data_IF_925801312889
#
_entry.id   IF_925801312889
#
_cell.length_a   1.000
_cell.length_b   1.000
_cell.length_c   1.000
_cell.angle_alpha   90.00
_cell.angle_beta   90.00
_cell.angle_gamma   90.00
#
_symmetry.space_group_name_H-M   'P 1'
#
loop_
_entity.id
_entity.type
_entity.pdbx_description
1 polymer ?
#
# COMPACT_ATOMS: atom_id res chain seq x y z
N UNK A 1 -72.75 -4.78 -17.55
CA UNK A 1 -72.65 -5.06 -16.32
C UNK A 1 -71.27 -5.45 -16.29
N UNK A 2 -70.95 -6.97 -16.09
CA UNK A 2 -70.35 -7.91 -15.77
C UNK A 2 -68.38 -7.37 -16.22
N UNK A 3 -68.37 -7.13 -17.10
CA UNK A 3 -67.30 -6.86 -18.15
C UNK A 3 -66.70 -5.76 -17.63
N UNK A 4 -66.68 -4.30 -16.96
CA UNK A 4 -66.19 -3.45 -16.37
C UNK A 4 -65.87 -3.44 -14.92
N UNK A 5 -66.80 -4.78 -14.17
CA UNK A 5 -65.95 -4.80 -12.67
C UNK A 5 -64.66 -5.64 -13.11
N UNK A 6 -65.03 -6.82 -13.92
CA UNK A 6 -63.32 -7.79 -14.12
C UNK A 6 -62.32 -6.79 -14.71
N UNK A 7 -62.62 -5.89 -15.39
CA UNK A 7 -61.16 -4.72 -15.90
C UNK A 7 -60.99 -4.23 -14.92
N UNK A 8 -61.75 -3.79 -13.93
CA UNK A 8 -61.55 -2.74 -13.21
C UNK A 8 -60.51 -3.33 -11.41
N UNK A 9 -60.83 -4.70 -11.40
CA UNK A 9 -60.21 -5.49 -10.89
C UNK A 9 -59.24 -5.98 -10.95
N UNK A 10 -58.79 -6.29 -12.38
CA UNK A 10 -57.76 -6.70 -13.21
C UNK A 10 -56.50 -5.74 -13.26
N UNK A 11 -56.98 -4.38 -13.16
CA UNK A 11 -56.24 -2.93 -13.39
C UNK A 11 -55.50 -2.92 -12.02
N UNK A 12 -56.66 -3.30 -10.29
CA UNK A 12 -55.99 -2.78 -9.49
C UNK A 12 -54.76 -3.59 -9.08
N UNK A 13 -55.33 -5.33 -9.04
CA UNK A 13 -54.30 -6.06 -9.20
C UNK A 13 -53.03 -5.92 -9.80
N UNK A 14 -53.23 -5.40 -10.92
CA UNK A 14 -52.20 -4.95 -11.66
C UNK A 14 -50.78 -3.67 -11.11
N UNK A 15 -52.20 -3.27 -10.61
CA UNK A 15 -50.75 -1.86 -9.88
C UNK A 15 -50.74 -2.36 -8.86
N UNK A 16 -51.31 -3.03 -7.46
CA UNK A 16 -50.54 -3.38 -6.55
C UNK A 16 -49.05 -4.62 -6.68
N UNK A 17 -49.07 -5.35 -7.57
CA UNK A 17 -47.92 -6.52 -7.90
C UNK A 17 -46.92 -5.15 -8.46
N UNK A 18 -47.23 -4.47 -9.54
CA UNK A 18 -46.03 -3.42 -9.83
C UNK A 18 -45.63 -2.77 -8.54
N UNK A 19 -46.03 -2.51 -7.80
CA UNK A 19 -45.66 -1.66 -6.33
C UNK A 19 -44.99 -2.54 -5.68
N UNK A 20 -45.09 -3.86 -5.42
CA UNK A 20 -44.57 -4.56 -4.48
C UNK A 20 -43.67 -5.37 -5.45
N UNK A 21 -43.34 -5.04 -6.41
CA UNK A 21 -42.19 -5.59 -7.56
C UNK A 21 -41.02 -4.59 -7.23
N UNK A 22 -41.80 -3.51 -7.78
CA UNK A 22 -40.79 -2.28 -7.53
C UNK A 22 -39.66 -2.55 -5.69
N UNK A 23 -40.57 -3.00 -4.73
CA UNK A 23 -39.54 -2.68 -4.00
C UNK A 23 -39.06 -3.70 -3.41
N UNK A 24 -39.47 -4.88 -4.16
CA UNK A 24 -38.04 -5.89 -3.90
C UNK A 24 -37.21 -6.03 -5.25
N UNK A 25 -37.48 -4.86 -5.85
CA UNK A 25 -36.23 -4.97 -6.74
C UNK A 25 -35.45 -3.86 -6.29
N UNK A 26 -35.45 -3.25 -5.85
CA UNK A 26 -35.41 -1.80 -5.07
C UNK A 26 -34.32 -2.37 -3.67
N UNK A 27 -34.86 -3.64 -2.68
CA UNK A 27 -34.21 -4.04 -2.24
C UNK A 27 -33.14 -4.85 -1.92
N UNK A 28 -33.41 -5.83 -3.32
CA UNK A 28 -32.53 -6.42 -3.81
C UNK A 28 -31.36 -5.59 -4.34
N UNK A 29 -31.63 -4.57 -4.81
CA UNK A 29 -30.46 -3.87 -5.62
C UNK A 29 -29.53 -2.75 -4.38
N UNK A 30 -30.66 -2.77 -3.29
CA UNK A 30 -29.21 -2.19 -1.65
C UNK A 30 -28.78 -3.12 -1.31
N UNK A 31 -29.66 -4.46 -1.13
CA UNK A 31 -28.13 -5.69 -0.83
C UNK A 31 -27.23 -6.10 -1.94
N UNK A 32 -27.35 -5.82 -2.87
CA UNK A 32 -26.46 -5.99 -4.08
C UNK A 32 -25.57 -5.14 -3.91
N UNK A 33 -25.41 -3.19 -3.42
CA UNK A 33 -24.49 -2.78 -3.13
C UNK A 33 -24.35 -2.62 -1.90
N UNK A 34 -24.67 -3.01 -1.09
CA UNK A 34 -24.10 -3.52 0.12
C UNK A 34 -23.58 -4.79 -0.30
N UNK A 35 -23.38 -5.82 -0.80
CA UNK A 35 -22.41 -6.66 -1.03
C UNK A 35 -21.64 -6.95 -1.79
N UNK A 36 -21.51 -5.46 -2.26
CA UNK A 36 -20.53 -4.96 -3.41
C UNK A 36 -19.22 -4.21 -2.64
N UNK A 37 -20.22 -3.51 -1.51
CA UNK A 37 -19.18 -2.53 -0.92
C UNK A 37 -18.60 -3.32 0.45
N UNK A 38 -18.69 -4.35 0.86
CA UNK A 38 -18.32 -5.26 1.72
C UNK A 38 -17.22 -6.38 0.86
N UNK A 39 -17.31 -5.95 -0.79
CA UNK A 39 -15.78 -6.68 -1.41
C UNK A 39 -14.90 -5.70 -1.34
N UNK A 40 -14.51 -4.67 -0.54
CA UNK A 40 -13.73 -3.82 0.20
C UNK A 40 -13.02 -4.68 0.61
N UNK A 41 -12.44 -5.64 0.15
CA UNK A 41 -11.28 -6.53 1.02
C UNK A 41 -10.19 -5.36 1.64
N UNK A 42 -10.37 -5.57 3.26
CA UNK A 42 -8.88 -4.58 3.91
C UNK A 42 -7.44 -4.97 3.35
N UNK A 43 -7.24 -4.02 2.37
CA UNK A 43 -6.24 -4.41 1.35
C UNK A 43 -4.99 -3.71 2.43
N UNK A 44 -3.78 -4.64 2.38
CA UNK A 44 -2.92 -4.19 3.24
C UNK A 44 -1.99 -2.66 2.33
N UNK A 45 -1.85 -1.88 3.51
CA UNK A 45 -1.35 -0.62 2.90
C UNK A 45 0.09 -0.72 3.22
N UNK A 46 0.71 -0.83 1.81
CA UNK A 46 2.28 -0.79 1.53
C UNK A 46 2.53 1.22 1.72
N UNK A 47 3.74 0.99 2.26
CA UNK A 47 4.17 2.26 2.42
C UNK A 47 5.69 2.28 2.20
N UNK A 48 6.33 3.09 1.73
CA UNK A 48 7.55 3.02 1.13
C UNK A 48 8.37 4.49 0.91
N UNK A 49 9.77 4.49 1.61
CA UNK A 49 10.14 5.74 1.78
C UNK A 49 11.56 5.24 0.91
N UNK A 50 12.24 5.94 0.08
CA UNK A 50 13.16 5.95 -0.85
C UNK A 50 14.60 6.17 -0.21
N UNK A 51 15.47 5.48 0.23
CA UNK A 51 16.42 5.60 0.87
C UNK A 51 17.49 5.99 -0.12
N UNK A 52 18.01 7.31 -0.47
CA UNK A 52 18.92 7.61 -1.20
C UNK A 52 19.95 8.02 -0.71
N UNK A 53 21.19 7.62 -1.54
CA UNK A 53 22.34 8.13 -1.41
C UNK A 53 22.95 9.51 -1.25
N UNK A 54 23.87 9.38 0.44
CA UNK A 54 24.04 10.89 0.63
C UNK A 54 25.30 11.18 -0.19
N UNK A 55 25.14 12.69 -0.22
CA UNK A 55 26.76 13.48 -1.14
C UNK A 55 27.84 12.86 -0.08
N UNK A 56 28.05 13.52 0.84
CA UNK A 56 28.82 13.25 2.11
C UNK A 56 28.55 12.27 3.26
N UNK A 57 29.07 12.01 4.26
CA UNK A 57 29.09 11.61 5.21
C UNK A 57 28.11 12.77 6.49
N UNK A 58 27.26 12.47 7.32
CA UNK A 58 26.85 13.15 8.38
C UNK A 58 27.38 12.96 9.66
N UNK A 59 27.16 14.08 10.69
CA UNK A 59 27.76 14.58 11.65
C UNK A 59 27.18 14.25 12.57
N UNK A 60 26.59 13.04 13.71
CA UNK A 60 25.91 12.19 14.18
C UNK A 60 26.00 13.57 15.46
N UNK A 61 25.15 14.17 15.62
CA UNK A 61 24.80 15.15 16.74
C UNK A 61 23.70 15.85 16.86
N UNK A 62 22.55 15.08 16.10
CA UNK A 62 21.21 15.18 16.84
C UNK A 62 20.57 16.74 16.18
N UNK A 63 21.08 17.08 15.35
CA UNK A 63 20.84 18.27 14.72
C UNK A 63 19.55 18.17 13.40
N UNK A 64 20.17 17.11 12.42
CA UNK A 64 19.18 17.27 11.58
C UNK A 64 19.77 18.28 10.46
N UNK A 65 20.87 19.09 10.32
CA UNK A 65 21.03 19.69 9.50
C UNK A 65 22.05 20.64 8.56
N UNK A 66 23.00 18.88 8.86
CA UNK A 66 23.74 18.83 7.47
C UNK A 66 23.09 18.67 6.33
N UNK A 67 24.00 18.86 5.45
CA UNK A 67 23.33 19.79 3.82
C UNK A 67 23.10 18.58 3.43
N UNK A 68 23.69 17.19 3.41
CA UNK A 68 23.38 16.10 2.50
C UNK A 68 22.14 15.49 2.79
N UNK A 69 21.64 15.78 3.89
CA UNK A 69 20.18 15.16 4.30
C UNK A 69 19.07 16.29 3.26
N UNK A 70 19.65 17.50 2.77
CA UNK A 70 18.59 17.77 1.60
C UNK A 70 18.11 16.91 0.35
N UNK A 71 18.90 16.40 0.80
CA UNK A 71 18.93 14.98 -0.63
C UNK A 71 17.34 14.05 -0.12
N UNK A 72 17.38 13.60 1.02
CA UNK A 72 16.10 12.48 1.73
C UNK A 72 15.15 13.60 1.78
N UNK A 73 13.95 13.32 1.75
CA UNK A 73 12.40 13.76 2.25
C UNK A 73 12.18 13.15 3.46
N UNK A 74 11.40 14.02 3.75
CA UNK A 74 10.83 13.65 5.46
C UNK A 74 9.69 12.70 5.06
N UNK A 75 9.52 12.40 6.07
CA UNK A 75 8.15 11.34 5.97
C UNK A 75 7.27 11.24 7.58
N UNK A 76 6.50 11.53 7.35
CA UNK A 76 5.84 12.04 8.79
C UNK A 76 5.03 10.02 9.31
N UNK A 77 4.92 10.25 10.78
CA UNK A 77 4.49 9.54 11.36
C UNK A 77 2.96 9.52 11.53
N UNK A 78 1.85 9.68 10.85
CA UNK A 78 0.64 10.22 11.14
C UNK A 78 -0.27 9.53 11.74
N UNK A 79 -0.06 8.11 11.93
CA UNK A 79 -1.15 7.52 12.56
C UNK A 79 -1.08 7.02 13.80
N UNK A 80 -1.81 6.51 15.16
CA UNK A 80 -1.56 6.44 16.15
C UNK A 80 -1.42 4.50 16.56
N UNK A 81 -0.36 4.72 17.26
CA UNK A 81 -0.16 3.19 17.38
C UNK A 81 -1.19 2.18 18.27
N UNK A 82 -0.57 1.17 17.67
CA UNK A 82 -1.92 0.19 18.26
C UNK A 82 -3.33 0.51 18.04
N UNK A 83 -3.86 0.74 16.78
CA UNK A 83 -5.10 1.34 16.70
C UNK A 83 -5.37 0.26 15.18
N UNK A 84 -6.34 -0.56 15.29
CA UNK A 84 -6.30 -1.40 14.09
C UNK A 84 -6.67 -0.78 13.12
N UNK A 85 -8.02 0.53 13.02
CA UNK A 85 -8.69 1.42 12.60
C UNK A 85 -7.67 2.78 12.77
N UNK A 86 -6.79 3.26 11.33
CA UNK A 86 -6.12 4.08 11.33
C UNK A 86 -7.05 5.52 12.36
N UNK A 87 -5.81 5.78 13.02
CA UNK A 87 -6.68 6.81 13.70
C UNK A 87 -5.35 7.96 13.51
N UNK A 88 -5.66 9.24 13.02
CA UNK A 88 -4.38 10.62 13.18
C UNK A 88 -3.47 10.43 14.42
N UNK A 89 -2.04 10.56 14.51
CA UNK A 89 -1.13 10.50 15.97
C UNK A 89 -1.93 11.68 16.41
N UNK A 90 -1.58 12.03 17.75
CA UNK A 90 -1.76 13.22 18.74
C UNK A 90 -0.89 14.14 18.13
N UNK A 91 0.29 13.74 18.04
CA UNK A 91 1.69 14.42 17.87
C UNK A 91 2.50 14.53 16.62
N UNK A 92 2.69 16.13 15.96
CA UNK A 92 3.79 15.87 14.57
C UNK A 92 4.72 15.27 15.06
N UNK A 93 5.29 14.06 14.27
CA UNK A 93 6.62 12.88 14.09
C UNK A 93 7.05 12.64 12.83
N UNK A 94 8.02 13.26 12.38
CA UNK A 94 8.82 12.87 11.00
C UNK A 94 10.31 12.54 10.96
N UNK A 95 10.30 11.49 10.29
CA UNK A 95 11.79 11.19 9.83
C UNK A 95 12.31 11.37 8.60
N UNK A 96 13.37 10.84 8.10
CA UNK A 96 13.75 10.53 6.96
C UNK A 96 15.19 9.91 7.31
N UNK A 97 15.88 9.18 5.95
CA UNK A 97 16.76 8.12 6.02
C UNK A 97 17.25 8.73 4.95
N UNK A 98 18.34 7.95 4.79
CA UNK A 98 19.57 8.24 4.14
C UNK A 98 20.85 7.19 3.83
N UNK A 99 21.15 6.91 2.88
CA UNK A 99 22.40 5.71 3.44
C UNK A 99 23.94 6.50 2.52
N UNK A 100 25.03 5.50 2.92
CA UNK A 100 26.36 5.57 1.85
C UNK A 100 26.88 4.77 1.79
N UNK A 101 28.20 4.72 1.67
CA UNK A 101 28.83 3.12 1.26
C UNK A 101 29.41 2.23 2.51
N UNK A 102 29.21 2.91 4.06
CA UNK A 102 29.52 2.72 4.97
C UNK A 102 28.12 2.61 5.49
N UNK A 103 27.39 3.05 5.84
CA UNK A 103 26.35 3.51 6.61
C UNK A 103 24.97 3.78 6.42
N UNK A 104 23.53 3.19 6.89
CA UNK A 104 22.66 3.89 6.75
C UNK A 104 22.55 4.94 7.80
N UNK A 105 22.01 6.01 7.40
CA UNK A 105 21.67 7.27 8.26
C UNK A 105 19.99 7.37 8.59
N UNK A 106 19.53 7.76 10.22
CA UNK A 106 18.48 8.24 9.59
C UNK A 106 18.40 9.20 11.09
N UNK A 107 17.26 10.42 10.69
CA UNK A 107 16.70 11.34 11.77
C UNK A 107 15.32 11.43 11.87
N UNK A 108 14.90 11.88 13.09
CA UNK A 108 13.97 11.82 13.47
C UNK A 108 13.45 12.86 14.40
N UNK A 109 12.36 13.75 13.93
CA UNK A 109 12.18 14.95 15.01
C UNK A 109 10.70 14.42 15.55
N UNK A 110 10.46 15.32 17.08
CA UNK A 110 9.28 14.23 17.51
C UNK A 110 8.62 16.04 18.33
N UNK A 111 7.94 16.08 17.61
CA UNK A 111 7.47 17.35 18.19
C UNK A 111 6.82 17.39 19.65
N UNK A 112 7.01 18.50 20.26
CA UNK A 112 5.80 18.90 21.63
C UNK A 112 5.12 19.02 21.43
N UNK A 113 3.96 18.76 22.35
CA UNK A 113 2.45 18.53 22.16
C UNK A 113 1.47 19.62 23.26
N UNK A 114 2.62 19.48 24.11
CA UNK A 114 2.20 19.59 25.58
C UNK A 114 2.95 19.94 26.66
N UNK A 115 2.78 20.91 27.51
CA UNK A 115 3.91 21.33 28.47
C UNK A 115 4.64 20.42 29.06
N UNK A 116 4.49 18.90 28.87
CA UNK A 116 4.72 18.05 29.42
C UNK A 116 5.79 17.57 29.77
N UNK A 117 7.13 17.79 30.83
CA UNK A 117 8.59 17.21 30.60
C UNK A 117 8.52 16.09 30.07
N UNK A 118 9.41 16.04 29.64
CA UNK A 118 9.84 14.38 28.37
C UNK A 118 10.39 13.56 29.70
N UNK A 119 9.78 12.17 29.57
CA UNK A 119 10.56 11.45 30.78
C UNK A 119 11.65 10.48 30.08
N UNK A 120 12.30 10.48 31.19
CA UNK A 120 13.81 10.06 30.71
C UNK A 120 14.54 9.44 32.27
N UNK A 121 13.63 8.91 32.69
CA UNK A 121 14.15 7.64 34.44
C UNK A 121 15.38 6.61 33.86
N UNK A 122 15.32 6.41 32.85
CA UNK A 122 16.04 5.08 32.50
C UNK A 122 17.66 5.78 31.74
N UNK A 123 18.65 5.40 32.30
CA UNK A 123 19.74 5.84 31.96
C UNK A 123 21.02 4.42 31.52
N UNK A 124 20.42 3.62 31.61
CA UNK A 124 21.80 2.36 31.14
C UNK A 124 20.94 1.81 29.70
N UNK A 125 22.51 1.72 29.33
CA UNK A 125 22.27 0.91 27.82
C UNK A 125 22.26 -0.50 28.63
N UNK A 126 21.01 -0.91 27.26
CA UNK A 126 20.16 -2.01 27.01
C UNK A 126 19.36 -2.13 28.01
N UNK A 127 18.74 -1.31 28.76
CA UNK A 127 17.43 -1.18 29.68
C UNK A 127 16.29 -1.89 29.46
N UNK A 128 15.63 -3.08 29.58
CA UNK A 128 14.79 -3.34 29.27
C UNK A 128 13.15 -2.56 29.30
N UNK A 129 13.05 -1.62 30.18
CA UNK A 129 11.70 -0.81 30.11
C UNK A 129 12.33 0.45 29.73
N UNK A 130 13.19 1.16 28.74
CA UNK A 130 13.76 1.92 28.07
C UNK A 130 12.55 2.59 27.54
N UNK A 131 11.44 1.36 26.53
CA UNK A 131 10.43 1.66 25.81
C UNK A 131 9.59 2.85 27.04
N UNK A 132 9.54 2.75 28.33
CA UNK A 132 8.46 3.70 29.59
C UNK A 132 8.63 5.09 29.58
N UNK A 133 10.02 5.25 28.99
CA UNK A 133 10.73 6.79 28.67
C UNK A 133 9.84 7.09 27.50
N UNK A 134 10.07 8.76 27.63
CA UNK A 134 9.87 9.05 25.87
C UNK A 134 11.04 8.92 25.03
N UNK A 135 10.89 7.74 24.00
CA UNK A 135 11.69 6.64 23.06
C UNK A 135 10.71 6.45 21.44
N UNK A 136 12.19 6.71 20.87
CA UNK A 136 11.49 5.29 19.51
C UNK A 136 12.33 4.47 19.13
N UNK A 137 11.33 3.87 19.02
CA UNK A 137 11.67 2.27 18.43
C UNK A 137 11.66 2.08 16.85
N UNK A 138 12.83 1.63 16.22
CA UNK A 138 13.01 1.52 14.92
C UNK A 138 13.70 -0.01 14.54
N UNK A 139 13.02 0.08 13.68
CA UNK A 139 13.00 -1.62 13.18
C UNK A 139 13.60 -1.80 11.55
N UNK A 140 14.62 -2.66 11.34
CA UNK A 140 15.14 -2.73 10.26
C UNK A 140 14.81 -4.54 10.07
N UNK A 141 14.57 -4.71 8.95
CA UNK A 141 14.46 -6.52 8.33
C UNK A 141 14.57 -6.09 6.91
N UNK A 142 16.31 -6.73 6.40
CA UNK A 142 17.15 -6.54 5.63
C UNK A 142 16.67 -7.57 4.78
N UNK A 143 15.99 -8.85 5.00
CA UNK A 143 15.19 -10.04 4.14
C UNK A 143 14.28 -9.37 3.69
N UNK A 144 13.22 -8.94 4.57
CA UNK A 144 11.42 -8.66 4.22
C UNK A 144 11.27 -10.24 4.85
N UNK A 145 11.58 -11.11 5.93
CA UNK A 145 10.89 -12.22 6.10
C UNK A 145 10.95 -12.38 7.78
N UNK A 146 10.86 -10.94 8.06
CA UNK A 146 10.68 -11.15 9.56
C UNK A 146 11.96 -11.12 10.32
N UNK A 147 13.28 -11.08 10.13
CA UNK A 147 14.22 -11.14 11.12
C UNK A 147 14.81 -9.97 10.93
N UNK A 148 14.15 -9.14 11.88
CA UNK A 148 14.64 -7.28 12.00
C UNK A 148 15.31 -7.32 13.51
N UNK A 149 16.26 -5.90 13.20
CA UNK A 149 17.25 -5.71 13.95
C UNK A 149 16.17 -4.39 14.86
N UNK A 150 16.05 -4.23 16.07
CA UNK A 150 15.34 -3.42 16.85
C UNK A 150 16.47 -2.37 17.78
N UNK A 151 15.99 -0.91 17.27
CA UNK A 151 16.90 0.16 18.72
C UNK A 151 15.49 0.84 18.75
N UNK A 152 15.32 0.81 20.24
CA UNK A 152 15.11 1.91 21.14
C UNK A 152 16.18 3.04 21.81
N UNK A 153 15.88 4.12 21.51
CA UNK A 153 16.40 5.00 21.78
C UNK A 153 15.72 6.04 22.49
N UNK A 154 16.03 6.55 23.56
CA UNK A 154 14.99 7.84 24.64
C UNK A 154 15.53 9.08 23.97
N UNK A 155 14.65 10.07 24.16
CA UNK A 155 14.94 11.38 24.37
C UNK A 155 16.40 11.75 25.17
N UNK A 156 17.09 10.79 26.28
CA UNK A 156 18.19 11.10 26.27
C UNK A 156 19.32 10.62 26.09
N UNK A 157 19.65 10.18 24.96
CA UNK A 157 20.47 9.60 24.05
C UNK A 157 20.83 7.79 24.54
N UNK A 158 19.77 7.54 25.55
CA UNK A 158 20.13 6.17 25.82
C UNK A 158 19.60 5.01 24.96
N UNK A 159 20.25 3.83 24.49
CA UNK A 159 19.74 2.81 23.34
C UNK A 159 19.51 1.45 24.04
N UNK A 160 18.69 0.84 23.93
CA UNK A 160 18.33 -0.48 23.79
C UNK A 160 18.78 -1.10 22.49
N UNK A 161 19.27 -2.58 21.95
CA UNK A 161 18.87 -3.10 21.07
C UNK A 161 18.61 -4.55 20.82
N UNK A 162 18.43 -5.30 20.19
CA UNK A 162 18.17 -6.57 19.74
C UNK A 162 17.85 -6.96 18.54
N UNK A 163 18.17 -8.03 18.08
CA UNK A 163 17.41 -8.63 17.41
C UNK A 163 16.14 -10.01 17.22
N UNK A 164 15.50 -10.36 16.01
CA UNK A 164 14.87 -10.93 15.97
C UNK A 164 15.31 -12.22 14.62
N UNK A 165 15.62 -13.53 15.44
CA UNK A 165 15.94 -14.56 15.05
C UNK A 165 14.77 -15.93 15.02
N UNK A 166 15.15 -16.86 14.25
CA UNK A 166 14.44 -18.31 14.22
C UNK A 166 14.08 -18.44 15.50
N UNK A 167 15.05 -18.32 16.48
CA UNK A 167 15.40 -18.85 18.04
C UNK A 167 14.06 -17.90 19.05
N UNK A 168 14.00 -16.81 18.26
CA UNK A 168 12.92 -15.86 18.99
C UNK A 168 14.34 -14.63 19.29
N UNK A 169 13.77 -13.76 20.11
CA UNK A 169 14.71 -12.63 20.56
C UNK A 169 16.01 -12.75 21.06
N UNK A 170 17.16 -12.42 20.36
CA UNK A 170 18.20 -12.50 20.92
C UNK A 170 18.79 -10.53 21.32
N UNK A 171 18.45 -10.87 22.57
CA UNK A 171 18.51 -10.08 24.02
C UNK A 171 20.47 -9.80 23.83
N UNK A 172 21.08 -10.59 23.26
CA UNK A 172 22.66 -10.25 23.41
C UNK A 172 23.38 -9.97 22.30
N UNK A 173 22.69 -9.48 21.24
CA UNK A 173 23.05 -9.14 20.20
C UNK A 173 23.14 -7.18 20.12
N UNK A 174 24.63 -6.78 19.56
CA UNK A 174 24.83 -5.36 20.05
C UNK A 174 25.05 -4.63 19.02
N UNK A 175 24.99 -3.19 18.56
CA UNK A 175 25.18 -2.96 17.28
C UNK A 175 26.46 -2.26 17.84
N UNK A 176 27.73 -2.51 17.61
CA UNK A 176 28.74 -2.44 18.21
C UNK A 176 29.28 -0.71 17.42
N UNK A 177 29.08 -0.81 16.13
CA UNK A 177 29.49 0.37 15.75
C UNK A 177 28.49 1.76 15.54
N UNK A 178 27.22 1.42 16.04
CA UNK A 178 26.71 2.37 15.64
C UNK A 178 26.54 3.61 16.23
N UNK A 179 26.39 4.74 15.95
CA UNK A 179 26.44 6.18 16.55
C UNK A 179 24.90 6.43 16.86
N UNK A 180 24.48 7.34 18.00
CA UNK A 180 23.16 8.35 18.29
C UNK A 180 23.85 9.23 18.98
N UNK A 181 23.07 10.09 18.67
CA UNK A 181 22.62 11.76 19.46
C UNK A 181 21.19 11.63 18.96
N UNK A 182 21.11 12.58 20.22
CA UNK A 182 19.79 13.39 20.43
C UNK A 182 19.59 14.47 20.91
N UNK A 183 18.91 15.73 20.70
CA UNK A 183 18.82 16.92 20.82
C UNK A 183 17.50 17.47 21.15
N UNK A 184 17.70 18.05 22.66
CA UNK A 184 15.64 18.26 22.95
C UNK A 184 15.77 19.88 23.15
N UNK A 185 15.09 20.18 22.41
CA UNK A 185 14.75 21.80 22.40
C UNK A 185 13.23 22.11 23.03
N UNK A 186 12.86 23.21 23.08
CA UNK A 186 12.10 23.67 23.73
C UNK A 186 10.26 23.47 22.94
N UNK A 187 10.72 23.07 21.40
CA UNK A 187 9.93 22.50 20.38
C UNK A 187 9.28 20.70 20.01
N UNK A 188 10.83 20.11 20.13
CA UNK A 188 10.87 19.41 19.96
C UNK A 188 11.60 18.38 20.57
N UNK A 189 12.16 17.02 20.59
CA UNK A 189 13.44 16.42 20.48
C UNK A 189 13.32 15.55 19.39
N UNK A 190 14.68 15.86 18.91
CA UNK A 190 15.31 14.74 17.93
C UNK A 190 15.98 13.76 18.30
N UNK A 191 16.23 12.66 16.94
CA UNK A 191 17.46 11.67 17.19
C UNK A 191 18.03 11.87 15.78
N UNK A 192 19.56 11.42 15.88
CA UNK A 192 20.49 11.60 14.91
C UNK A 192 21.11 10.21 14.88
N UNK A 193 20.76 9.20 13.91
CA UNK A 193 22.09 7.71 14.15
C UNK A 193 22.16 7.41 12.52
N UNK A 194 23.65 6.47 12.86
CA UNK A 194 24.69 5.79 11.85
C UNK A 194 24.30 4.48 12.38
N UNK A 195 24.21 3.37 11.10
CA UNK A 195 24.25 2.11 11.44
C UNK A 195 25.51 1.70 10.07
N UNK A 196 26.12 0.82 10.76
CA UNK A 196 27.51 0.73 10.05
C UNK A 196 26.63 -0.40 9.02
N UNK A 197 26.96 -0.77 8.04
CA UNK A 197 26.48 -1.83 7.13
C UNK A 197 26.93 -3.18 7.67
N UNK A 198 28.30 -3.22 8.69
CA UNK A 198 28.50 -4.54 9.17
C UNK A 198 27.74 -4.67 10.59
N UNK A 199 26.66 -3.98 10.96
CA UNK A 199 26.16 -4.47 12.48
C UNK A 199 25.17 -4.87 12.00
N UNK A 200 24.20 -4.55 10.82
CA UNK A 200 23.14 -5.09 10.04
C UNK A 200 23.79 -6.63 9.74
N UNK A 201 25.27 -6.85 8.96
CA UNK A 201 25.98 -8.38 8.35
C UNK A 201 25.59 -7.97 7.13
N UNK A 202 25.25 -7.11 6.63
CA UNK A 202 24.76 -6.88 4.99
C UNK A 202 24.47 -5.87 4.29
N UNK A 203 24.59 -5.77 3.58
CA UNK A 203 24.89 -3.98 2.45
C UNK A 203 23.96 -4.10 1.77
N UNK A 204 22.91 -3.27 1.61
CA UNK A 204 21.73 -3.34 0.45
C UNK A 204 22.02 -3.32 -0.82
N UNK A 205 21.91 -3.96 -2.33
CA UNK A 205 22.17 -3.80 -3.63
C UNK A 205 20.80 -2.69 -3.48
N UNK A 206 21.58 -1.73 -4.98
CA UNK A 206 20.48 -1.21 -5.55
C UNK A 206 18.84 -2.09 -5.68
N UNK A 207 17.69 -1.45 -5.72
CA UNK A 207 16.63 -1.81 -5.85
C UNK A 207 16.06 -2.97 -4.50
N UNK A 208 17.10 -2.68 -3.52
CA UNK A 208 16.59 -3.78 -2.10
C UNK A 208 15.63 -3.40 -1.53
N UNK A 209 14.79 -3.84 -0.91
CA UNK A 209 13.56 -3.72 -0.25
C UNK A 209 13.95 -3.90 1.23
N UNK A 210 13.93 -3.08 2.40
CA UNK A 210 14.42 -3.75 3.83
C UNK A 210 12.75 -3.26 4.58
N UNK A 211 12.29 -4.44 5.12
CA UNK A 211 10.69 -3.97 6.66
C UNK A 211 11.54 -2.80 6.99
N UNK A 212 10.93 -1.65 7.09
CA UNK A 212 11.64 -0.85 8.05
C UNK A 212 10.10 -0.17 8.75
N UNK A 213 10.14 0.51 9.88
CA UNK A 213 9.07 1.01 11.26
C UNK A 213 10.00 2.09 11.82
N UNK A 214 9.23 3.21 12.01
CA UNK A 214 9.51 4.19 13.48
C UNK A 214 8.35 4.50 13.63
N UNK A 215 8.49 4.42 15.13
CA UNK A 215 7.54 4.55 16.05
C UNK A 215 8.24 5.45 17.08
N UNK A 216 7.09 6.45 17.90
CA UNK A 216 7.33 7.24 18.83
C UNK A 216 6.20 6.85 20.13
N UNK A 217 7.25 6.69 21.38
CA UNK A 217 6.26 6.33 22.20
C UNK A 217 6.76 7.72 23.22
N UNK A 218 5.66 8.57 23.69
CA UNK A 218 5.56 9.29 24.25
C UNK A 218 4.37 9.64 25.10
N UNK A 219 4.44 9.54 26.90
CA UNK A 219 2.93 9.72 27.33
C UNK A 219 1.77 8.47 27.02
N UNK A 220 0.89 9.02 26.41
CA UNK A 220 -0.09 8.92 25.71
C UNK A 220 -0.38 9.00 24.25
N UNK A 221 1.02 9.51 23.40
CA UNK A 221 0.83 10.04 22.17
C UNK A 221 1.80 8.82 21.68
N UNK A 222 1.48 8.03 21.62
CA UNK A 222 2.33 7.09 20.49
C UNK A 222 1.83 6.76 19.13
N UNK A 223 2.94 7.19 18.21
CA UNK A 223 2.59 7.10 17.25
C UNK A 223 3.63 6.30 16.02
N UNK A 224 2.98 6.06 14.77
CA UNK A 224 3.75 5.31 13.90
C UNK A 224 3.58 5.31 12.52
N UNK A 225 4.81 5.22 11.79
CA UNK A 225 4.78 5.76 10.64
C UNK A 225 3.68 4.81 9.85
N UNK A 226 3.39 3.75 9.61
CA UNK A 226 2.23 2.21 9.21
C UNK A 226 1.31 2.40 9.66
N UNK A 227 0.08 1.61 8.97
CA UNK A 227 -1.24 1.71 9.99
C UNK A 227 -1.07 0.42 10.26
N UNK A 228 -1.68 0.48 11.57
CA UNK A 228 -2.07 -0.88 12.19
C UNK A 228 -0.61 -1.24 12.84
N UNK A 229 -0.06 -0.58 13.12
CA UNK A 229 1.48 -1.23 13.42
C UNK A 229 1.41 -1.49 15.05
N UNK A 230 2.03 -2.80 15.43
CA UNK A 230 1.85 -3.39 16.30
C UNK A 230 3.17 -3.83 16.80
N UNK A 231 3.21 -4.47 18.00
CA UNK A 231 4.75 -4.42 18.33
C UNK A 231 5.69 -5.96 17.82
N UNK A 232 6.68 -6.00 17.22
CA UNK A 232 7.42 -7.08 16.76
C UNK A 232 6.60 -8.00 15.81
N UNK A 233 5.64 -6.98 14.74
CA UNK A 233 4.95 -7.63 13.97
C UNK A 233 5.11 -7.13 12.57
N UNK A 234 6.79 -7.49 12.09
CA UNK A 234 7.38 -7.33 10.62
C UNK A 234 5.93 -7.22 9.40
N UNK A 235 5.29 -8.25 9.16
CA UNK A 235 4.20 -8.33 8.56
C UNK A 235 3.39 -6.66 8.17
N UNK A 236 3.24 -5.93 9.56
CA UNK A 236 2.81 -4.68 9.38
C UNK A 236 3.89 -3.26 8.62
N UNK A 237 4.96 -3.27 8.51
CA UNK A 237 5.96 -2.67 8.42
C UNK A 237 6.17 -2.45 7.13
N UNK A 238 6.38 -0.78 6.98
CA UNK A 238 6.81 -0.49 5.55
C UNK A 238 8.14 -0.81 5.03
N UNK A 239 8.33 -0.08 3.95
CA UNK A 239 9.87 -0.66 3.03
C UNK A 239 10.57 0.65 3.07
N UNK A 240 11.71 0.25 3.46
CA UNK A 240 12.99 1.63 2.45
C UNK A 240 13.29 0.73 1.17
N UNK A 241 13.08 1.87 0.27
CA UNK A 241 13.85 1.12 -0.81
C UNK A 241 15.46 2.02 -1.07
N UNK A 242 16.33 1.16 -1.75
CA UNK A 242 17.79 1.36 -1.75
C UNK A 242 17.67 1.59 -3.15
N UNK A 243 18.23 2.93 -3.94
CA UNK A 243 18.86 2.72 -5.26
C UNK A 243 18.03 3.38 -6.45
N UNK A 244 17.83 4.56 -6.38
CA UNK A 244 17.17 4.85 -7.77
C UNK A 244 15.94 5.21 -8.07
N UNK A 245 15.05 4.75 -7.03
CA UNK A 245 13.72 5.46 -6.97
C UNK A 245 12.42 4.17 -7.11
N UNK A 246 11.32 3.58 -6.49
CA UNK A 246 10.80 3.14 -6.43
C UNK A 246 10.39 1.94 -7.60
N UNK A 247 9.87 3.14 -9.23
CA UNK A 247 9.67 2.44 -10.26
C UNK A 247 10.38 0.80 -10.70
N UNK A 248 12.08 1.76 -10.32
CA UNK A 248 12.93 0.47 -11.07
C UNK A 248 13.22 -0.84 -10.16
N UNK A 249 13.22 -0.68 -8.94
CA UNK A 249 12.69 -1.75 -7.71
C UNK A 249 11.29 -2.52 -7.96
N UNK A 250 10.53 -1.93 -8.75
CA UNK A 250 9.03 -2.59 -8.74
C UNK A 250 8.59 -4.07 -8.34
N UNK A 251 9.57 -5.25 -9.41
CA UNK A 251 9.47 -5.81 -9.49
C UNK A 251 9.89 -6.55 -7.68
N UNK A 252 10.90 -6.34 -7.21
CA UNK A 252 11.66 -6.75 -5.78
C UNK A 252 10.63 -6.07 -4.79
N UNK A 253 10.03 -5.05 -4.88
CA UNK A 253 8.84 -4.61 -4.31
C UNK A 253 7.93 -5.88 -3.99
N UNK A 254 6.90 -6.10 -5.18
CA UNK A 254 6.27 -7.43 -4.99
C UNK A 254 6.25 -8.50 -4.61
N UNK A 255 7.84 -8.85 -4.94
CA UNK A 255 8.16 -10.43 -3.96
C UNK A 255 8.75 -9.70 -2.59
N UNK A 256 9.13 -8.82 -1.90
CA UNK A 256 9.13 -8.31 -0.72
C UNK A 256 7.56 -8.23 -0.13
N UNK A 257 6.67 -7.94 -0.58
CA UNK A 257 5.52 -7.51 -0.19
C UNK A 257 4.79 -8.65 -0.56
N UNK A 258 5.18 -9.66 -1.20
CA UNK A 258 4.16 -10.93 -1.10
C UNK A 258 4.61 -12.12 -0.33
N UNK A 259 6.08 -11.04 0.26
CA UNK A 259 6.67 -12.41 1.53
C UNK A 259 5.64 -12.17 3.18
N UNK A 260 5.47 -10.62 2.96
CA UNK A 260 5.17 -10.84 4.26
C UNK A 260 3.59 -10.45 4.98
N UNK A 261 2.76 -9.40 3.52
CA UNK A 261 1.45 -8.66 3.14
C UNK A 261 0.80 -9.51 2.25
N UNK A 262 1.38 -10.93 1.84
CA UNK A 262 0.82 -11.92 0.32
C UNK A 262 0.36 -10.79 -0.36
N UNK A 263 -0.60 -11.65 -1.07
CA UNK A 263 -1.20 -11.26 -2.61
C UNK A 263 -2.26 -10.17 -2.81
N UNK A 264 -2.37 -9.37 -2.49
CA UNK A 264 -3.39 -8.40 -1.89
C UNK A 264 -2.77 -6.87 -0.96
N UNK A 265 -2.27 -5.97 -1.85
CA UNK A 265 -2.38 -5.10 -1.34
C UNK A 265 -2.08 -3.94 -2.20
N UNK A 266 -2.32 -2.31 -1.64
CA UNK A 266 -2.10 -1.22 -2.14
C UNK A 266 -0.78 -0.31 -1.95
N UNK A 267 -0.46 0.12 -3.02
CA UNK A 267 0.48 1.34 -2.28
C UNK A 267 -0.10 2.71 -2.36
N UNK A 268 0.06 3.54 -1.35
CA UNK A 268 0.01 4.63 -1.36
C UNK A 268 1.15 4.95 -1.45
N UNK A 269 1.06 6.51 -2.33
CA UNK A 269 2.00 7.17 -2.57
C UNK A 269 1.62 8.79 -2.67
N UNK A 270 2.75 9.65 -2.49
CA UNK A 270 2.43 11.20 -2.61
C UNK A 270 1.53 11.26 -4.28
N UNK A 271 1.77 10.66 -5.29
CA UNK A 271 1.53 10.48 -6.54
C UNK A 271 0.28 9.95 -7.07
N UNK A 272 -0.26 9.14 -6.49
CA UNK A 272 -1.51 8.33 -6.35
C UNK A 272 -1.92 6.96 -5.33
N UNK A 273 -2.83 6.14 -5.43
CA UNK A 273 -2.81 4.93 -5.32
C UNK A 273 -2.52 3.82 -6.40
N UNK A 274 -1.74 2.68 -6.28
CA UNK A 274 -1.64 1.45 -7.23
C UNK A 274 -2.20 0.35 -6.27
N UNK A 275 -2.87 -0.70 -6.52
CA UNK A 275 -3.58 -1.96 -6.07
C UNK A 275 -3.09 -2.73 -6.42
N UNK A 276 -2.52 -4.07 -6.23
CA UNK A 276 -2.22 -4.95 -6.49
C UNK A 276 -2.89 -6.50 -5.76
N UNK A 277 -3.10 -7.14 -6.76
CA UNK A 277 -3.68 -8.86 -6.80
C UNK A 277 -2.96 -9.32 -7.16
N UNK A 278 -2.03 -10.50 -6.69
CA UNK A 278 -1.83 -11.64 -7.45
C UNK A 278 -2.37 -12.94 -7.58
N UNK A 279 -3.75 -12.82 -7.06
CA UNK A 279 -4.73 -13.48 -7.99
C UNK A 279 -5.52 -12.20 -8.89
N UNK A 280 -5.34 -12.46 -10.35
CA UNK A 280 -6.10 -11.77 -11.37
C UNK A 280 -6.97 -11.78 -11.28
N UNK A 281 -7.93 -10.56 -11.84
CA UNK A 281 -9.56 -10.54 -10.61
C UNK A 281 -10.44 -11.74 -11.28
N UNK A 282 -10.99 -11.93 -10.05
CA UNK A 282 -12.14 -13.21 -10.28
C UNK A 282 -12.38 -13.64 -11.78
N UNK A 283 -12.61 -14.63 -12.48
CA UNK A 283 -12.75 -14.70 -13.60
C UNK A 283 -14.57 -14.07 -13.57
N UNK A 284 -15.42 -13.76 -13.02
CA UNK A 284 -16.25 -12.88 -13.16
C UNK A 284 -16.03 -11.55 -13.46
N UNK A 285 -14.94 -10.65 -12.42
CA UNK A 285 -14.62 -9.36 -12.67
C UNK A 285 -13.76 -9.29 -14.18
N UNK A 286 -13.04 -10.19 -14.29
CA UNK A 286 -12.29 -10.32 -15.67
C UNK A 286 -13.29 -10.35 -16.66
N UNK A 287 -14.17 -10.57 -16.51
CA UNK A 287 -15.39 -11.39 -17.60
C UNK A 287 -15.78 -9.68 -17.63
N UNK A 288 -16.36 -9.32 -16.85
CA UNK A 288 -17.21 -7.84 -16.42
C UNK A 288 -16.44 -6.83 -17.23
N UNK A 289 -14.80 -6.69 -16.68
CA UNK A 289 -14.40 -5.51 -17.54
C UNK A 289 -14.07 -5.84 -19.12
N UNK A 290 -13.90 -7.17 -19.55
CA UNK A 290 -13.63 -7.06 -20.93
C UNK A 290 -14.74 -6.99 -21.52
N UNK A 291 -15.97 -7.24 -21.12
CA UNK A 291 -17.60 -7.03 -21.52
C UNK A 291 -17.22 -5.56 -21.64
N UNK A 292 -17.13 -5.09 -20.56
CA UNK A 292 -18.00 -3.44 -21.07
C UNK A 292 -16.40 -2.66 -21.39
N UNK A 293 -15.12 -3.07 -21.87
CA UNK A 293 -13.84 -2.53 -23.08
C UNK A 293 -14.52 -2.83 -23.90
N UNK A 294 -14.58 -4.02 -24.48
CA UNK A 294 -14.99 -4.25 -25.91
C UNK A 294 -16.64 -3.85 -26.70
N UNK A 295 -17.28 -3.90 -25.71
CA UNK A 295 -18.51 -3.21 -25.76
C UNK A 295 -18.65 -1.12 -26.06
N UNK A 296 -17.85 -0.82 -25.50
CA UNK A 296 -17.39 0.44 -25.25
C UNK A 296 -16.19 0.83 -26.80
N UNK A 297 -15.10 -0.20 -27.46
CA UNK A 297 -14.19 -0.16 -28.42
C UNK A 297 -15.46 -0.32 -29.27
N UNK A 298 -16.11 -1.41 -29.47
CA UNK A 298 -16.95 -1.48 -30.54
C UNK A 298 -18.07 -0.70 -30.83
N UNK A 299 -18.40 -0.11 -30.17
CA UNK A 299 -19.45 0.96 -30.13
C UNK A 299 -18.83 2.55 -30.66
N UNK A 300 -17.09 2.72 -30.19
CA UNK A 300 -16.44 3.46 -30.61
C UNK A 300 -15.70 3.56 -32.69
N UNK A 301 -15.81 2.28 -32.78
CA UNK A 301 -15.41 1.87 -33.55
C UNK A 301 -16.64 2.18 -34.45
N UNK A 302 -17.97 1.85 -34.16
CA UNK A 302 -19.27 1.42 -35.42
C UNK A 302 -19.63 2.61 -35.85
N UNK A 303 -19.36 4.04 -34.86
CA UNK A 303 -19.39 5.14 -35.36
C UNK A 303 -18.51 6.61 -36.08
N UNK A 304 -17.55 5.32 -36.65
CA UNK A 304 -16.57 6.04 -37.70
C UNK A 304 -17.36 6.11 -39.29
N UNK A 305 -17.20 7.02 -39.54
CA UNK A 305 -17.37 7.67 -40.85
C UNK A 305 -16.61 6.46 -42.01
N UNK A 306 -15.34 7.05 -41.93
CA UNK A 306 -14.93 6.14 -42.52
C UNK A 306 -14.80 4.39 -42.39
N UNK A 307 -15.47 4.14 -43.35
CA UNK A 307 -15.85 2.61 -43.76
C UNK A 307 -14.60 1.53 -43.63
N UNK A 308 -13.58 2.11 -43.80
CA UNK A 308 -12.11 1.20 -44.00
C UNK A 308 -11.48 1.11 -42.73
N UNK A 309 -11.34 2.20 -42.27
CA UNK A 309 -11.27 2.62 -40.70
C UNK A 309 -12.03 1.73 -39.73
N UNK A 310 -13.34 1.78 -39.98
CA UNK A 310 -14.41 1.29 -39.34
C UNK A 310 -13.91 -0.40 -39.51
N UNK A 311 -13.94 -1.12 -40.26
CA UNK A 311 -13.96 -2.46 -40.41
C UNK A 311 -12.39 -2.59 -40.11
N UNK A 312 -11.88 -2.30 -40.52
CA UNK A 312 -10.33 -2.78 -39.63
C UNK A 312 -10.50 -2.56 -38.31
N UNK A 313 -10.44 -1.77 -37.85
CA UNK A 313 -11.20 -1.40 -36.15
C UNK A 313 -12.14 -2.65 -35.64
N UNK A 314 -13.20 -3.30 -35.87
CA UNK A 314 -14.15 -4.05 -35.53
C UNK A 314 -13.09 -5.68 -36.50
N UNK A 315 -12.44 -5.70 -37.23
CA UNK A 315 -12.03 -7.02 -36.64
C UNK A 315 -11.17 -7.26 -35.92
N UNK A 316 -10.30 -6.45 -35.13
CA UNK A 316 -9.35 -6.17 -34.26
C UNK A 316 -10.13 -6.71 -32.77
N UNK A 317 -11.44 -6.54 -32.63
CA UNK A 317 -12.52 -6.60 -31.60
C UNK A 317 -12.63 -7.86 -32.09
N UNK A 318 -12.70 -8.72 -33.07
CA UNK A 318 -13.57 -10.12 -33.23
C UNK A 318 -12.94 -11.29 -32.21
N UNK A 319 -11.54 -11.29 -32.49
CA UNK A 319 -11.11 -12.46 -31.46
C UNK A 319 -10.77 -12.12 -29.69
N UNK A 320 -10.86 -10.90 -29.77
CA UNK A 320 -11.11 -10.58 -28.05
C UNK A 320 -12.51 -10.46 -28.11
N UNK A 321 -13.68 -10.55 -28.46
CA UNK A 321 -15.03 -11.34 -28.49
C UNK A 321 -14.81 -12.60 -28.23
N UNK A 322 -14.33 -13.54 -28.94
CA UNK A 322 -14.42 -14.99 -28.85
C UNK A 322 -13.52 -15.17 -27.24
N UNK A 323 -12.73 -14.70 -26.99
CA UNK A 323 -11.83 -14.67 -25.43
C UNK A 323 -13.30 -14.79 -24.57
N UNK A 324 -13.98 -13.81 -24.83
CA UNK A 324 -14.87 -13.32 -23.68
C UNK A 324 -15.64 -14.65 -23.44
N UNK A 325 -16.23 -14.81 -24.90
CA UNK A 325 -17.38 -15.70 -25.39
C UNK A 325 -17.08 -16.87 -24.35
N UNK A 326 -15.63 -17.53 -24.71
CA UNK A 326 -14.79 -18.61 -24.01
C UNK A 326 -14.70 -18.38 -23.09
N UNK A 327 -14.66 -17.55 -22.03
CA UNK A 327 -14.46 -17.59 -20.27
C UNK A 327 -15.92 -17.27 -19.94
N UNK A 328 -16.57 -16.30 -20.50
CA UNK A 328 -18.02 -16.90 -20.34
C UNK A 328 -18.84 -18.53 -20.06
N UNK A 329 -18.48 -18.75 -21.22
CA UNK A 329 -19.22 -20.41 -21.30
C UNK A 329 -18.26 -21.45 -20.09
N UNK A 330 -16.78 -20.90 -19.52
CA UNK A 330 -16.12 -21.56 -18.28
C UNK A 330 -16.42 -21.39 -17.53
N UNK A 331 -16.98 -20.28 -17.42
CA UNK A 331 -17.58 -19.84 -15.90
C UNK A 331 -19.24 -20.47 -15.28
N UNK A 332 -19.82 -20.59 -16.92
CA UNK A 332 -20.96 -21.71 -16.32
C UNK A 332 -21.04 -22.63 -16.19
N UNK A 333 -19.61 -23.35 -16.62
CA UNK A 333 -19.92 -24.91 -16.59
C UNK A 333 -18.91 -25.16 -15.41
N UNK A 334 -18.12 -24.32 -14.75
CA UNK A 334 -17.23 -24.41 -13.24
C UNK A 334 -16.09 -25.14 -13.60
N UNK A 335 -15.37 -23.91 -14.11
CA UNK A 335 -13.47 -24.38 -14.81
C UNK A 335 -12.94 -24.62 -13.21
N UNK A 336 -11.73 -25.65 -13.31
CA UNK A 336 -10.56 -25.52 -12.33
C UNK A 336 -9.99 -24.38 -11.92
N UNK A 337 -8.91 -24.11 -11.09
CA UNK A 337 -8.58 -23.20 -10.39
C UNK A 337 -7.64 -22.69 -11.65
N UNK A 338 -6.78 -23.40 -12.20
CA UNK A 338 -5.55 -23.48 -12.78
C UNK A 338 -6.24 -22.72 -14.39
N UNK A 339 -7.44 -23.24 -14.91
CA UNK A 339 -7.86 -23.18 -15.73
C UNK A 339 -8.80 -21.25 -15.79
N UNK A 340 -9.17 -21.45 -14.71
CA UNK A 340 -9.59 -19.74 -13.95
C UNK A 340 -8.76 -18.88 -14.17
N UNK A 341 -7.72 -18.74 -13.23
CA UNK A 341 -6.68 -17.73 -13.83
C UNK A 341 -5.97 -17.87 -15.45
N UNK A 342 -5.94 -18.74 -16.19
CA UNK A 342 -5.44 -18.55 -17.37
C UNK A 342 -6.78 -17.75 -17.82
N UNK A 343 -7.67 -18.06 -17.80
CA UNK A 343 -8.82 -17.02 -18.39
C UNK A 343 -9.16 -16.09 -18.10
N UNK A 344 -8.69 -15.56 -16.44
CA UNK A 344 -8.40 -14.01 -15.90
C UNK A 344 -7.41 -13.51 -16.49
N UNK A 345 -5.72 -13.96 -16.90
CA UNK A 345 -5.27 -13.21 -17.22
C UNK A 345 -4.97 -12.92 -18.90
N UNK A 346 -5.89 -14.10 -19.55
CA UNK A 346 -5.79 -13.62 -21.31
C UNK A 346 -7.22 -12.32 -21.52
N UNK A 347 -8.12 -12.31 -20.61
CA UNK A 347 -9.70 -11.47 -20.66
C UNK A 347 -8.78 -9.96 -20.04
N UNK A 348 -7.89 -9.93 -19.27
CA UNK A 348 -7.31 -8.60 -18.36
C UNK A 348 -6.14 -8.40 -20.07
N UNK A 349 -5.89 -9.44 -20.63
CA UNK A 349 -4.87 -8.47 -21.96
C UNK A 349 -5.88 -8.09 -23.14
N UNK A 350 -6.92 -8.88 -23.01
CA UNK A 350 -8.38 -8.25 -24.34
C UNK A 350 -8.81 -7.18 -24.03
N UNK A 351 -9.03 -6.82 -22.60
CA UNK A 351 -9.89 -5.29 -22.00
C UNK A 351 -8.85 -4.02 -22.37
N UNK A 352 -7.42 -4.41 -22.28
CA UNK A 352 -6.21 -3.70 -22.93
C UNK A 352 -6.37 -3.29 -23.93
N UNK A 353 -6.34 -4.26 -25.09
CA UNK A 353 -6.81 -4.31 -26.35
C UNK A 353 -7.37 -3.73 -26.76
N UNK A 354 -8.81 -3.87 -26.02
CA UNK A 354 -10.07 -3.27 -26.28
C UNK A 354 -10.27 -1.83 -26.05
N UNK A 355 -9.71 -1.53 -25.21
CA UNK A 355 -9.01 -0.14 -24.87
C UNK A 355 -8.10 0.58 -26.19
N UNK A 356 -7.32 0.18 -26.05
CA UNK A 356 -6.59 0.36 -27.67
C UNK A 356 -6.91 0.92 -28.75
N UNK A 357 -7.99 -0.12 -28.74
CA UNK A 357 -8.95 -0.05 -30.39
C UNK A 357 -9.43 1.12 -29.92
N UNK A 358 -10.87 1.15 -29.32
CA UNK A 358 -11.36 2.45 -28.83
C UNK A 358 -10.55 3.54 -28.79
N UNK A 359 -9.55 4.03 -28.08
CA UNK A 359 -8.67 5.29 -28.42
C UNK A 359 -8.31 5.34 -29.94
N UNK A 360 -7.72 4.69 -30.63
CA UNK A 360 -7.58 4.17 -31.87
C UNK A 360 -9.08 4.90 -32.51
N UNK A 361 -10.21 4.41 -32.53
CA UNK A 361 -11.28 5.43 -32.78
C UNK A 361 -11.57 6.18 -32.90
N UNK A 362 -11.53 6.81 -31.24
CA UNK A 362 -11.64 8.12 -31.04
C UNK A 362 -10.44 9.11 -31.49
N UNK A 363 -9.37 8.71 -31.96
CA UNK A 363 -8.50 9.96 -32.82
C UNK A 363 -9.11 9.52 -33.99
N UNK A 364 -9.40 8.66 -35.15
CA UNK A 364 -10.10 8.30 -36.42
C UNK A 364 -10.94 9.58 -36.13
N UNK A 365 -12.21 9.48 -35.93
CA UNK A 365 -13.10 10.08 -35.54
C UNK A 365 -12.32 11.76 -35.40
N UNK A 366 -11.58 12.07 -34.25
CA UNK A 366 -11.00 13.24 -34.25
C UNK A 366 -10.70 13.77 -35.52
N UNK A 367 -10.00 13.13 -36.20
CA UNK A 367 -9.29 13.76 -37.23
C UNK A 367 -10.53 13.85 -38.63
N UNK A 368 -11.49 13.18 -38.77
CA UNK A 368 -12.75 13.48 -39.84
C UNK A 368 -13.09 14.40 -39.55
N UNK A 369 -13.01 15.48 -37.90
CA UNK A 369 -13.69 16.66 -37.74
C UNK A 369 -12.75 18.05 -38.47
#
# INVERSE_FOLDING_TARGET
MLSSWAMKRRSETEKGNSFTMHRIIATLLALLCLLTASFCLATEEVVLYDCLRLSAPLTIDGKADDAAWKAASWAELPYKFLQETPTPAGSRSEFRAGCDDESLYLTAIFYHDSDEALKANHAGRDDPDLWMDDSTEIYFDPASDGHFFKFIVSSAGIVTDFRQTDAGIDYSWTATNAKVATLVTDKAWSLEMSVPWQDFGVKPEPGSMWGFEVLRFSGKNWASWTMGASYNHPEKFGYLCFGGGFLSAFGKLVDSVRKTKGDQWRLVSPVGLLQFSAAGPSLDAAIARASQQITEARFEAAVLSDAKKRADLLVKLTPLQAMLDEAKQAAAVGADGTRIQSLSAKLAEAAALAKDVGFEARIAQALEK
#
